data_IF_415004569063
#
_entry.id   IF_415004569063
#
_cell.length_a   1.000
_cell.length_b   1.000
_cell.length_c   1.000
_cell.angle_alpha   90.00
_cell.angle_beta   90.00
_cell.angle_gamma   90.00
#
_symmetry.space_group_name_H-M   'P 1'
#
loop_
_entity.id
_entity.type
_entity.pdbx_description
1 polymer ?
#
# COMPACT_ATOMS: atom_id res chain seq x y z
N UNK A 1 25.92 -3.58 -11.95
CA UNK A 1 24.98 -4.23 -12.78
C UNK A 1 23.39 -4.33 -12.00
N UNK A 2 22.73 -2.86 -11.68
CA UNK A 2 21.44 -2.61 -11.02
C UNK A 2 20.17 -3.72 -11.23
N UNK A 3 20.18 -4.72 -10.47
CA UNK A 3 19.17 -5.35 -10.58
C UNK A 3 18.13 -4.73 -11.08
N UNK A 4 17.23 -5.30 -12.10
CA UNK A 4 16.25 -4.73 -12.59
C UNK A 4 14.92 -5.41 -11.54
N UNK A 5 14.77 -6.25 -11.04
CA UNK A 5 14.38 -6.95 -10.13
C UNK A 5 13.52 -6.54 -9.13
N UNK A 6 14.15 -4.65 -8.29
CA UNK A 6 14.02 -3.89 -7.08
C UNK A 6 13.53 -2.87 -7.79
N UNK A 7 12.15 -3.05 -8.77
CA UNK A 7 11.44 -1.62 -9.14
C UNK A 7 10.58 -1.34 -7.78
N UNK A 8 10.69 -0.30 -7.21
CA UNK A 8 9.91 0.02 -6.27
C UNK A 8 8.39 0.67 -6.74
N UNK A 9 7.76 0.63 -7.46
CA UNK A 9 6.79 0.78 -8.20
C UNK A 9 5.97 -0.84 -7.66
N UNK A 10 6.51 -1.94 -7.57
CA UNK A 10 6.09 -3.56 -7.55
C UNK A 10 6.00 -3.32 -5.84
N UNK A 11 6.66 -2.43 -5.05
CA UNK A 11 6.74 -2.50 -3.16
C UNK A 11 5.66 -2.66 -3.11
N UNK A 12 4.76 -3.63 -2.82
CA UNK A 12 3.47 -3.77 -1.76
C UNK A 12 3.88 -2.79 -0.28
N UNK A 13 2.68 -1.98 -0.39
CA UNK A 13 2.79 -1.12 0.89
C UNK A 13 1.35 -1.41 1.80
N UNK A 14 0.40 -1.90 1.07
CA UNK A 14 -0.47 -2.42 1.81
C UNK A 14 -0.70 -3.80 1.93
N UNK A 15 0.04 -5.10 2.81
CA UNK A 15 -0.22 -6.17 2.59
C UNK A 15 -1.64 -6.57 2.70
N UNK A 16 -2.28 -5.80 3.80
CA UNK A 16 -4.03 -6.53 4.46
C UNK A 16 -4.52 -6.37 3.10
N UNK A 17 -4.78 -5.75 2.13
CA UNK A 17 -5.38 -4.84 0.62
C UNK A 17 -4.82 -5.54 -0.56
N UNK A 18 -3.88 -5.70 -0.41
CA UNK A 18 -2.60 -6.19 -1.70
C UNK A 18 -2.40 -4.79 -2.28
N UNK A 19 -2.22 -3.36 -1.57
CA UNK A 19 -1.94 -2.25 -2.45
C UNK A 19 -0.24 -1.93 -2.73
N UNK A 20 0.12 -2.00 -4.01
CA UNK A 20 1.36 -1.74 -4.37
C UNK A 20 1.50 0.26 -4.44
N UNK A 21 2.71 0.35 -4.49
CA UNK A 21 3.07 1.92 -4.54
C UNK A 21 2.73 2.12 -6.02
N UNK A 22 2.64 1.54 -6.86
CA UNK A 22 2.17 1.92 -8.14
C UNK A 22 0.80 2.12 -8.15
N UNK A 23 -0.28 1.44 -7.56
CA UNK A 23 -1.79 1.57 -8.04
C UNK A 23 -1.90 2.74 -6.67
N UNK A 24 -1.14 2.76 -5.67
CA UNK A 24 -1.10 4.29 -4.74
C UNK A 24 -1.28 5.75 -6.07
N UNK A 25 0.01 5.63 -6.10
CA UNK A 25 0.42 6.77 -7.33
C UNK A 25 -0.79 7.22 -8.63
N UNK A 26 -1.40 5.64 -9.23
CA UNK A 26 -2.13 6.13 -9.96
C UNK A 26 -3.58 6.51 -9.30
N UNK A 27 -3.61 6.03 -9.01
CA UNK A 27 -5.37 6.39 -8.38
C UNK A 27 -4.80 7.90 -7.54
N UNK A 28 -3.53 8.68 -6.88
CA UNK A 28 -3.59 9.69 -6.73
C UNK A 28 -3.31 10.82 -8.23
N UNK A 29 -2.93 10.01 -8.90
CA UNK A 29 -2.54 10.80 -10.54
C UNK A 29 -3.97 10.92 -10.82
N UNK A 30 -4.88 9.75 -10.73
CA UNK A 30 -5.91 10.12 -11.51
C UNK A 30 -6.82 10.99 -10.97
N UNK A 31 -7.20 11.14 -9.51
CA UNK A 31 -8.25 11.30 -8.58
C UNK A 31 -8.06 12.72 -8.01
N UNK A 32 -6.58 13.36 -7.84
CA UNK A 32 -5.72 14.20 -7.35
C UNK A 32 -5.54 14.28 -5.76
N UNK A 33 -6.01 13.11 -5.37
CA UNK A 33 -5.71 12.43 -4.25
C UNK A 33 -5.92 10.74 -4.04
N UNK A 34 -5.03 10.25 -3.27
CA UNK A 34 -5.50 8.74 -2.52
C UNK A 34 -6.51 8.30 -2.21
N UNK A 35 -7.47 7.93 -2.68
CA UNK A 35 -8.45 7.20 -2.12
C UNK A 35 -8.26 5.73 -1.68
N UNK A 36 -6.90 5.45 -2.19
CA UNK A 36 -6.51 4.06 -1.77
C UNK A 36 -5.59 4.44 -0.20
N UNK A 37 -4.99 5.47 -0.62
CA UNK A 37 -4.49 5.35 1.16
C UNK A 37 -5.38 5.87 1.95
N UNK A 38 -7.16 6.48 1.96
CA UNK A 38 -7.67 7.09 2.86
C UNK A 38 -8.41 5.75 3.54
N UNK A 39 -8.69 4.48 2.53
CA UNK A 39 -9.22 3.55 2.81
C UNK A 39 -8.46 2.82 3.65
N UNK A 40 -6.62 2.39 3.56
CA UNK A 40 -5.93 2.05 4.17
C UNK A 40 -6.18 2.28 5.56
N UNK A 41 -6.23 4.08 5.72
CA UNK A 41 -5.41 4.91 6.92
C UNK A 41 -7.44 4.19 7.62
N UNK A 42 -8.12 4.56 6.94
CA UNK A 42 -9.85 4.39 7.65
C UNK A 42 -9.92 2.97 8.52
N UNK A 43 -9.23 1.95 7.14
CA UNK A 43 -9.00 -0.04 7.76
C UNK A 43 -7.93 0.13 9.13
N UNK A 44 -7.56 1.15 9.08
CA UNK A 44 -6.16 0.86 9.70
C UNK A 44 -6.44 1.64 11.13
N UNK A 45 -7.24 2.47 10.85
CA UNK A 45 -8.58 3.16 12.36
C UNK A 45 -9.56 2.65 12.82
N UNK A 46 -9.96 1.77 12.03
CA UNK A 46 -11.07 0.84 12.78
C UNK A 46 -10.67 -0.64 13.41
N UNK A 47 -9.16 -0.95 13.12
CA UNK A 47 -8.88 -2.26 13.73
C UNK A 47 -8.92 -3.27 12.52
N UNK A 48 -9.65 -3.03 11.50
CA UNK A 48 -10.03 -3.68 10.52
C UNK A 48 -8.91 -4.62 9.91
N UNK A 49 -7.33 -3.88 10.17
CA UNK A 49 -6.25 -4.12 9.36
C UNK A 49 -5.67 -5.18 10.16
N UNK A 50 -5.13 -6.22 9.87
CA UNK A 50 -4.48 -7.51 10.24
C UNK A 50 -2.54 -7.08 10.01
N UNK A 51 -2.37 -5.78 10.46
CA UNK A 51 -1.39 -5.30 9.73
C UNK A 51 -0.15 -6.23 10.97
N UNK A 52 -0.71 -6.66 12.26
CA UNK A 52 0.14 -7.24 12.89
C UNK A 52 0.67 -8.61 12.34
N UNK A 53 -0.20 -9.08 11.50
CA UNK A 53 -0.12 -10.67 11.31
C UNK A 53 0.12 -10.94 9.69
N UNK A 54 -0.26 -9.61 8.99
CA UNK A 54 0.06 -9.57 7.66
C UNK A 54 1.24 -8.97 6.94
N UNK A 55 1.70 -7.98 7.73
CA UNK A 55 2.91 -6.73 7.44
C UNK A 55 3.91 -7.69 7.88
N UNK A 56 5.33 -8.09 7.41
CA UNK A 56 6.12 -8.57 8.30
C UNK A 56 7.43 -7.68 9.10
N UNK A 57 6.55 -6.40 8.41
CA UNK A 57 7.11 -5.50 9.60
C UNK A 57 6.58 -5.28 10.72
N UNK A 58 5.39 -5.68 10.75
CA UNK A 58 4.47 -6.03 12.25
C UNK A 58 3.47 -4.57 12.58
N UNK A 59 3.91 -3.59 11.75
CA UNK A 59 3.08 -2.53 11.90
C UNK A 59 2.76 -1.34 10.85
#
# INVERSE_FOLDING_TARGET
>A
MGDERDRPEDETICFCFGYTREQIVRDFLEHGRSRILEEILAAKRLGACRCAAANPRGT
#
